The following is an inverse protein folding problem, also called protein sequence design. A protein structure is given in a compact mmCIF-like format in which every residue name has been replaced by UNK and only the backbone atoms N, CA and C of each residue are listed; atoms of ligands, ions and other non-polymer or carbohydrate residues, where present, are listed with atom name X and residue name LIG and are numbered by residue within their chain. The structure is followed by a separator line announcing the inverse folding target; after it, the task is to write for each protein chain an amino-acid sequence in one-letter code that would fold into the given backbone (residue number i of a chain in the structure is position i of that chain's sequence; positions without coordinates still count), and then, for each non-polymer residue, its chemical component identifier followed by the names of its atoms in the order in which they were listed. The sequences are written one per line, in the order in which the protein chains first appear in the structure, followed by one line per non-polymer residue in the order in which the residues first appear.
data_IF_644091321814
#
_entry.id   IF_644091321814
#
_cell.length_a   1.000
_cell.length_b   1.000
_cell.length_c   1.000
_cell.angle_alpha   90.00
_cell.angle_beta   90.00
_cell.angle_gamma   90.00
#
_symmetry.space_group_name_H-M   'P 1'
#
loop_
_entity.id
_entity.type
_entity.pdbx_description
1 polymer ?
#
# COMPACT_ATOMS: atom_id res chain seq x y z
N UNK A 1 -13.88 18.50 3.75
CA UNK A 1 -14.09 16.75 3.53
C UNK A 1 -13.36 16.07 4.71
N UNK A 2 -12.23 16.64 5.51
CA UNK A 2 -12.22 15.86 6.49
C UNK A 2 -12.76 15.10 7.96
N UNK A 3 -14.00 15.53 8.06
CA UNK A 3 -14.87 14.64 9.06
C UNK A 3 -15.39 13.58 9.39
N UNK A 4 -15.93 13.44 7.35
CA UNK A 4 -16.83 12.36 6.97
C UNK A 4 -15.34 10.97 7.01
N UNK A 5 -14.67 10.89 6.04
CA UNK A 5 -13.16 10.29 6.35
C UNK A 5 -13.06 9.40 8.02
N UNK A 6 -13.10 10.68 8.81
CA UNK A 6 -12.60 9.97 10.38
C UNK A 6 -13.72 9.19 10.70
N UNK A 7 -14.79 9.39 10.79
CA UNK A 7 -16.06 8.59 11.04
C UNK A 7 -15.64 7.51 10.09
N UNK A 8 -15.62 7.32 8.95
CA UNK A 8 -16.05 6.24 8.42
C UNK A 8 -14.34 5.05 8.92
N UNK A 9 -13.68 5.89 9.26
CA UNK A 9 -12.22 5.06 9.85
C UNK A 9 -12.12 4.77 11.24
N UNK A 10 -13.10 5.52 12.12
CA UNK A 10 -13.87 5.15 13.04
C UNK A 10 -14.42 3.83 13.19
N UNK A 11 -15.33 3.87 12.45
CA UNK A 11 -15.77 2.79 12.43
C UNK A 11 -15.69 1.01 11.53
N UNK A 12 -14.57 1.32 11.11
CA UNK A 12 -13.72 0.33 10.05
C UNK A 12 -12.84 -0.05 11.58
N UNK A 13 -12.45 0.91 12.02
CA UNK A 13 -11.79 0.37 12.98
C UNK A 13 -12.21 -0.62 14.20
N UNK A 14 -13.44 0.08 14.83
CA UNK A 14 -14.24 -0.94 15.61
C UNK A 14 -14.85 -2.36 15.58
N UNK A 15 -15.30 -1.78 13.97
CA UNK A 15 -15.80 -3.26 13.16
C UNK A 15 -14.63 -4.06 12.77
N UNK A 16 -13.33 -3.86 12.65
CA UNK A 16 -12.56 -5.19 12.78
C UNK A 16 -11.82 -5.51 13.74
N UNK A 17 -11.60 -4.32 15.04
CA UNK A 17 -11.26 -4.63 16.34
C UNK A 17 -12.28 -4.66 17.92
N UNK A 18 -13.03 -5.22 17.53
CA UNK A 18 -14.43 -4.85 19.01
C UNK A 18 -13.69 -5.36 19.80
N UNK A 19 -12.93 -6.36 20.10
CA UNK A 19 -12.23 -6.92 21.09
C UNK A 19 -10.92 -6.16 21.72
N UNK A 20 -10.53 -5.38 21.47
CA UNK A 20 -9.72 -4.51 21.59
C UNK A 20 -10.12 -3.57 21.98
N UNK A 21 -11.34 -2.50 21.59
CA UNK A 21 -11.82 -1.56 22.10
C UNK A 21 -12.48 -2.08 23.89
N UNK A 22 -13.34 -2.91 24.01
CA UNK A 22 -13.25 -3.81 25.30
C UNK A 22 -12.43 -3.92 25.69
N UNK A 23 -10.86 -4.68 25.36
CA UNK A 23 -9.78 -4.79 26.40
C UNK A 23 -9.31 -3.30 26.66
N UNK A 24 -9.09 -2.37 26.04
CA UNK A 24 -8.71 -1.21 26.04
C UNK A 24 -9.70 -0.13 27.38
N UNK A 25 -11.18 -0.11 26.68
CA UNK A 25 -11.77 -0.20 27.36
C UNK A 25 -12.29 -0.43 29.16
N UNK A 26 -12.03 -1.89 29.55
CA UNK A 26 -12.24 -2.20 30.71
C UNK A 26 -10.49 -1.37 31.19
N UNK A 27 -9.61 -1.72 30.68
CA UNK A 27 -8.36 -1.08 31.29
C UNK A 27 -8.53 -0.02 31.95
N UNK A 28 -8.67 1.21 30.62
CA UNK A 28 -8.71 2.13 30.97
C UNK A 28 -9.89 2.66 32.43
N UNK A 29 -10.49 1.57 32.26
CA UNK A 29 -11.72 1.64 33.54
C UNK A 29 -11.17 1.67 34.90
N UNK A 30 -10.36 0.19 35.01
CA UNK A 30 -10.15 0.01 35.72
C UNK A 30 -8.59 0.66 36.77
N UNK A 31 -7.86 1.71 35.59
CA UNK A 31 -6.67 2.34 36.11
C UNK A 31 -7.45 3.57 36.62
N UNK A 32 -8.62 4.03 36.36
CA UNK A 32 -9.18 5.30 36.44
C UNK A 32 -9.55 5.03 37.79
N UNK A 33 -10.79 3.76 38.06
CA UNK A 33 -11.24 3.10 39.32
C UNK A 33 -10.29 3.24 40.21
N UNK A 34 -9.55 2.40 40.37
CA UNK A 34 -8.23 2.48 41.07
C UNK A 34 -7.59 3.59 41.61
N UNK A 35 -7.37 4.70 40.82
CA UNK A 35 -6.76 5.87 41.06
C UNK A 35 -8.01 6.79 42.02
N UNK A 36 -8.91 6.93 41.40
CA UNK A 36 -10.45 6.99 41.49
C UNK A 36 -10.58 6.89 43.73
N UNK A 37 -10.24 5.69 44.01
CA UNK A 37 -10.08 4.87 45.36
C UNK A 37 -9.50 5.74 45.99
N UNK A 38 -8.15 5.63 45.63
CA UNK A 38 -6.53 6.04 46.04
C UNK A 38 -6.67 7.04 46.24
N UNK A 39 -7.00 8.44 45.56
CA UNK A 39 -7.40 9.65 46.20
C UNK A 39 -8.43 9.65 47.14
N UNK A 40 -9.44 9.25 47.25
CA UNK A 40 -10.63 8.70 48.04
C UNK A 40 -10.02 8.75 49.30
N UNK A 41 -8.70 7.55 49.56
CA UNK A 41 -8.61 7.00 50.58
C UNK A 41 -7.31 8.18 51.21
N UNK A 42 -6.42 8.57 50.31
CA UNK A 42 -5.50 9.52 50.79
C UNK A 42 -5.82 11.18 50.92
N UNK A 43 -6.81 11.23 50.50
CA UNK A 43 -7.10 12.99 50.31
C UNK A 43 -8.78 13.13 51.28
N UNK A 44 -8.48 13.74 52.59
CA UNK A 44 -9.40 13.78 53.20
C UNK A 44 -10.49 15.09 52.72
N UNK A 45 -11.18 14.90 52.16
CA UNK A 45 -12.61 15.74 51.82
C UNK A 45 -13.17 15.67 50.28
N UNK A 46 -12.66 14.75 49.35
CA UNK A 46 -13.30 15.06 48.45
C UNK A 46 -13.81 13.02 48.06
N UNK A 47 -15.63 13.57 48.16
CA UNK A 47 -16.17 12.17 48.19
C UNK A 47 -15.83 12.05 46.66
N UNK A 48 -14.88 11.01 45.77
CA UNK A 48 -15.54 10.63 44.95
C UNK A 48 -16.90 9.38 44.82
N UNK A 49 -17.73 9.50 44.95
CA UNK A 49 -19.10 9.09 45.26
C UNK A 49 -20.30 9.15 44.44
N UNK A 50 -20.84 8.41 43.98
CA UNK A 50 -22.27 8.50 43.34
C UNK A 50 -21.91 8.17 41.80
N UNK A 51 -23.48 7.94 41.27
CA UNK A 51 -23.48 7.76 40.02
C UNK A 51 -22.91 8.29 38.80
N UNK A 52 -23.03 10.01 39.19
CA UNK A 52 -22.20 11.06 38.21
C UNK A 52 -20.97 10.63 38.18
N UNK A 53 -20.15 10.36 39.20
CA UNK A 53 -18.44 10.27 39.00
C UNK A 53 -18.23 8.88 38.15
N UNK A 54 -19.17 8.03 38.55
CA UNK A 54 -19.22 6.49 37.91
C UNK A 54 -19.02 6.59 35.99
N UNK A 55 -19.99 7.48 36.01
CA UNK A 55 -20.46 7.76 34.82
C UNK A 55 -19.53 8.51 33.57
N UNK A 56 -18.68 9.71 34.58
CA UNK A 56 -17.68 10.31 33.85
C UNK A 56 -16.39 9.11 33.20
N UNK A 57 -15.84 8.32 34.63
CA UNK A 57 -14.85 7.22 34.60
C UNK A 57 -15.39 6.13 33.18
N UNK A 58 -16.45 5.61 33.57
CA UNK A 58 -16.90 5.04 32.21
C UNK A 58 -16.48 5.82 30.53
N UNK A 59 -17.32 7.08 31.08
CA UNK A 59 -16.97 8.40 29.68
C UNK A 59 -15.33 8.25 29.11
N UNK A 60 -14.66 8.81 30.15
CA UNK A 60 -13.51 8.62 29.47
C UNK A 60 -13.34 7.65 29.33
N UNK A 61 -13.32 6.68 29.48
CA UNK A 61 -12.44 4.96 29.12
C UNK A 61 -13.27 4.65 28.16
N UNK A 62 -14.16 4.71 27.76
CA UNK A 62 -14.87 4.55 26.52
C UNK A 62 -14.44 5.62 25.21
N UNK A 63 -14.01 6.84 25.76
CA UNK A 63 -13.65 7.83 24.42
C UNK A 63 -11.74 7.28 24.66
N UNK A 64 -11.08 6.95 25.54
CA UNK A 64 -9.88 6.42 25.05
C UNK A 64 -9.56 4.66 24.76
N UNK A 65 -10.54 4.43 25.03
CA UNK A 65 -10.73 3.25 23.97
C UNK A 65 -11.07 3.43 22.45
N UNK A 66 -11.99 4.20 22.44
CA UNK A 66 -12.12 4.83 20.80
C UNK A 66 -10.96 5.29 19.86
N UNK A 67 -10.31 6.35 20.53
CA UNK A 67 -8.92 6.75 20.31
C UNK A 67 -7.98 5.96 19.99
N UNK A 68 -7.91 4.64 20.96
CA UNK A 68 -6.64 3.90 20.51
C UNK A 68 -6.78 2.98 19.63
N UNK A 69 -8.17 2.73 19.07
CA UNK A 69 -9.18 1.86 18.17
C UNK A 69 -8.82 2.64 16.90
N UNK A 70 -9.03 3.69 16.90
CA UNK A 70 -9.37 4.44 15.52
C UNK A 70 -7.68 4.63 14.99
N UNK A 71 -7.67 4.18 13.69
CA UNK A 71 -6.54 4.41 13.00
C UNK A 71 -7.02 4.91 11.46
N UNK A 72 -6.25 6.06 11.16
CA UNK A 72 -6.39 6.25 10.17
C UNK A 72 -6.15 5.92 9.13
N UNK A 73 -7.28 5.96 7.86
CA UNK A 73 -7.05 4.85 6.61
C UNK A 73 -6.36 5.93 5.42
N UNK A 74 -5.72 7.02 5.44
CA UNK A 74 -4.82 8.31 4.84
C UNK A 74 -4.29 8.61 5.44
N UNK A 75 -2.55 8.98 5.23
CA UNK A 75 -1.68 9.76 5.42
C UNK A 75 -0.85 10.50 4.33
N UNK A 76 -0.47 11.76 4.83
CA UNK A 76 0.37 12.27 3.69
C UNK A 76 1.71 12.89 4.41
N UNK A 77 2.53 12.41 3.72
CA UNK A 77 3.98 13.14 3.80
C UNK A 77 4.56 13.80 3.10
N UNK A 78 5.38 14.95 3.21
CA UNK A 78 5.58 15.91 2.55
C UNK A 78 7.23 15.87 2.24
N UNK A 79 7.86 15.72 0.92
CA UNK A 79 9.08 15.57 0.49
C UNK A 79 9.99 16.80 0.80
N UNK A 80 10.79 16.91 2.12
CA UNK A 80 11.52 17.84 2.39
C UNK A 80 12.29 18.41 0.77
N UNK A 81 12.37 19.51 0.97
CA UNK A 81 12.40 20.52 -0.56
C UNK A 81 12.04 20.29 -1.68
N UNK A 82 11.00 19.80 -1.77
CA UNK A 82 10.25 19.38 -3.32
C UNK A 82 8.58 19.52 -2.68
N UNK A 83 7.96 20.45 -3.83
CA UNK A 83 6.44 20.45 -3.78
C UNK A 83 5.82 19.14 -4.14
N UNK A 84 6.33 17.87 -3.95
CA UNK A 84 5.44 16.71 -3.94
C UNK A 84 5.09 15.90 -2.27
N UNK A 85 4.07 15.33 -2.99
CA UNK A 85 3.70 14.63 -1.58
C UNK A 85 3.26 13.35 -1.69
N UNK A 86 3.75 12.76 -1.16
CA UNK A 86 3.18 10.94 -0.78
C UNK A 86 2.12 10.67 0.35
N UNK A 87 1.27 10.09 -0.37
CA UNK A 87 -0.26 9.70 0.28
C UNK A 87 -0.02 8.58 0.28
N UNK A 88 -0.31 7.67 1.43
CA UNK A 88 -0.72 6.31 1.85
C UNK A 88 -1.88 6.25 2.03
N UNK A 89 -2.59 5.59 1.30
CA UNK A 89 -4.35 5.23 1.54
C UNK A 89 -4.35 3.62 1.72
N UNK A 90 -5.43 3.15 2.48
CA UNK A 90 -5.99 1.69 2.63
C UNK A 90 -7.27 2.16 1.16
N UNK A 91 -7.32 1.33 0.11
CA UNK A 91 -8.22 1.77 -0.71
C UNK A 91 -7.96 0.84 -2.41
N UNK A 92 -8.62 0.83 -3.22
CA UNK A 92 -8.16 -0.32 -4.30
C UNK A 92 -7.60 0.62 -5.22
N UNK A 93 -6.55 0.25 -5.75
CA UNK A 93 -5.40 0.83 -6.95
C UNK A 93 -6.43 1.15 -7.87
N UNK A 94 -7.25 0.12 -8.41
CA UNK A 94 -7.90 0.36 -9.91
C UNK A 94 -8.98 1.79 -9.67
N UNK A 95 -9.45 1.83 -8.38
CA UNK A 95 -10.14 3.05 -8.43
C UNK A 95 -9.77 4.50 -8.37
N UNK A 96 -8.12 4.32 -8.75
CA UNK A 96 -7.37 5.72 -8.18
C UNK A 96 -7.18 6.39 -9.66
N UNK A 97 -7.40 7.67 -9.71
CA UNK A 97 -7.17 8.73 -10.74
C UNK A 97 -5.50 8.58 -10.84
N UNK A 98 -5.16 9.28 -12.52
CA UNK A 98 -3.86 9.60 -12.89
C UNK A 98 -3.37 8.04 -13.48
N UNK A 99 -1.98 7.52 -13.19
CA UNK A 99 -1.42 6.74 -13.46
C UNK A 99 -0.98 5.96 -12.77
N UNK A 100 -1.64 4.18 -12.71
CA UNK A 100 -2.08 3.26 -11.89
C UNK A 100 -0.43 1.95 -12.20
N UNK A 101 0.38 1.94 -10.94
CA UNK A 101 1.33 1.15 -11.26
C UNK A 101 1.30 -0.43 -11.53
N UNK A 102 1.54 -1.37 -12.15
CA UNK A 102 0.90 -2.59 -11.80
C UNK A 102 2.71 -3.61 -12.12
N UNK A 103 2.87 -4.30 -11.26
CA UNK A 103 3.99 -4.91 -10.93
C UNK A 103 3.75 -6.46 -11.74
N UNK A 104 4.44 -6.96 -12.48
CA UNK A 104 4.16 -7.79 -13.42
C UNK A 104 6.08 -8.66 -13.74
N UNK A 105 5.69 -9.90 -14.14
CA UNK A 105 7.16 -10.26 -14.16
C UNK A 105 7.77 -9.90 -15.41
N UNK A 106 9.27 -10.17 -15.62
CA UNK A 106 10.26 -10.02 -16.51
C UNK A 106 9.40 -10.48 -17.66
N UNK A 107 8.72 -11.41 -18.08
CA UNK A 107 8.02 -11.82 -19.27
C UNK A 107 7.23 -10.74 -20.10
N UNK A 108 6.40 -10.06 -18.69
CA UNK A 108 5.35 -9.05 -19.09
C UNK A 108 4.29 -9.89 -19.42
N UNK A 109 4.11 -11.44 -18.71
CA UNK A 109 3.32 -12.52 -19.03
C UNK A 109 1.92 -12.23 -19.21
N UNK A 110 1.00 -12.77 -20.16
CA UNK A 110 -0.39 -12.46 -20.11
C UNK A 110 -1.78 -13.23 -19.85
N UNK A 111 -0.92 -14.60 -20.07
CA UNK A 111 -1.67 -15.66 -20.18
C UNK A 111 -2.00 -15.91 -18.48
N UNK A 112 -3.71 -15.92 -18.07
CA UNK A 112 -3.68 -16.33 -16.91
C UNK A 112 -3.56 -18.08 -16.21
N UNK A 113 -3.56 -18.41 -15.51
CA UNK A 113 -2.91 -19.50 -14.80
C UNK A 113 -1.82 -19.77 -14.35
N UNK A 114 -0.72 -20.65 -14.67
CA UNK A 114 0.24 -20.75 -14.66
C UNK A 114 1.22 -19.54 -14.11
N UNK A 115 1.35 -18.71 -15.29
CA UNK A 115 2.12 -18.12 -15.87
C UNK A 115 1.56 -16.75 -14.66
N UNK A 116 0.51 -16.15 -15.10
CA UNK A 116 -0.07 -15.25 -13.60
C UNK A 116 -1.30 -15.21 -12.80
N UNK A 117 -1.64 -15.61 -11.63
CA UNK A 117 -2.12 -16.13 -11.15
C UNK A 117 -3.60 -15.00 -11.08
N UNK A 118 -4.81 -15.66 -11.34
CA UNK A 118 -6.02 -14.69 -11.24
C UNK A 118 -5.70 -14.06 -10.22
N UNK A 119 -6.05 -14.59 -9.12
CA UNK A 119 -5.71 -13.56 -7.78
C UNK A 119 -4.40 -12.76 -7.26
N UNK A 120 -3.58 -12.58 -8.50
CA UNK A 120 -2.70 -11.93 -8.36
C UNK A 120 -2.78 -10.55 -8.97
N UNK A 121 -2.34 -8.98 -8.22
CA UNK A 121 -2.39 -7.84 -8.96
C UNK A 121 -2.75 -7.46 -10.34
N UNK A 122 -1.40 -8.71 -10.76
CA UNK A 122 -1.43 -8.59 -12.30
C UNK A 122 -2.26 -9.67 -13.10
N UNK A 123 -3.11 -10.35 -12.55
CA UNK A 123 -3.99 -11.56 -13.05
C UNK A 123 -4.93 -10.70 -12.78
N UNK A 124 -5.46 -9.93 -11.74
CA UNK A 124 -6.92 -9.06 -11.60
C UNK A 124 -6.92 -7.80 -13.01
N UNK A 125 -5.27 -7.61 -12.88
CA UNK A 125 -5.70 -6.72 -13.93
C UNK A 125 -5.83 -7.02 -15.39
N UNK A 126 -5.04 -7.86 -15.79
CA UNK A 126 -5.67 -8.51 -17.37
C UNK A 126 -7.09 -8.97 -17.15
N UNK A 127 -7.80 -9.58 -16.38
CA UNK A 127 -8.77 -10.26 -15.91
C UNK A 127 -10.24 -8.96 -16.33
N UNK A 128 -9.68 -7.71 -15.24
CA UNK A 128 -10.50 -6.52 -15.06
C UNK A 128 -10.48 -5.37 -16.18
N UNK A 129 -9.21 -5.65 -16.77
CA UNK A 129 -8.87 -4.69 -17.87
C UNK A 129 -9.13 -4.78 -19.40
N UNK A 130 -8.70 -5.79 -19.75
CA UNK A 130 -8.54 -6.67 -20.79
C UNK A 130 -10.01 -7.91 -21.08
N UNK A 131 -10.67 -8.16 -20.21
CA UNK A 131 -11.97 -8.79 -20.42
C UNK A 131 -11.36 -10.06 -20.34
N UNK A 132 -10.00 -9.98 -19.76
CA UNK A 132 -9.19 -11.62 -20.07
C UNK A 132 -8.68 -11.77 -21.34
N UNK A 133 -8.69 -11.42 -22.45
CA UNK A 133 -8.36 -11.20 -23.62
C UNK A 133 -7.15 -10.40 -23.75
N UNK A 134 -5.62 -11.64 -23.78
CA UNK A 134 -4.12 -10.75 -23.49
C UNK A 134 -3.70 -10.27 -25.30
N UNK A 135 -4.54 -10.23 -25.86
CA UNK A 135 -3.48 -9.60 -27.20
C UNK A 135 -3.71 -8.12 -27.21
N UNK A 136 -4.60 -7.06 -26.84
CA UNK A 136 -4.65 -5.86 -26.65
C UNK A 136 -3.62 -5.27 -25.57
N UNK A 137 -3.41 -6.00 -24.66
CA UNK A 137 -2.46 -5.96 -23.69
C UNK A 137 -0.91 -6.11 -24.47
N UNK A 138 -0.87 -7.43 -25.01
CA UNK A 138 0.65 -7.69 -25.20
C UNK A 138 1.25 -6.80 -26.91
N UNK A 139 0.03 -6.61 -27.68
CA UNK A 139 0.79 -5.66 -28.22
C UNK A 139 1.46 -4.42 -28.11
N UNK A 140 0.50 -4.08 -26.84
CA UNK A 140 0.97 -2.58 -26.28
C UNK A 140 1.95 -2.63 -25.92
N UNK A 141 2.55 -4.08 -24.60
CA UNK A 141 3.72 -3.99 -24.40
C UNK A 141 4.73 -4.11 -25.45
N UNK A 142 4.27 -5.01 -26.57
CA UNK A 142 5.78 -5.40 -27.63
C UNK A 142 5.79 -3.50 -28.24
N UNK A 143 4.67 -2.80 -28.26
CA UNK A 143 5.03 -1.47 -28.83
C UNK A 143 6.14 -0.47 -27.96
N UNK A 144 5.70 -0.58 -26.65
CA UNK A 144 6.13 -0.22 -25.91
C UNK A 144 7.91 -0.63 -25.30
N UNK A 145 7.86 -1.80 -25.63
CA UNK A 145 9.51 -2.30 -25.28
C UNK A 145 9.96 -2.95 -26.79
N UNK A 146 9.92 -2.15 -27.53
CA UNK A 146 10.47 -2.56 -28.93
C UNK A 146 12.06 -2.51 -28.85
N UNK A 147 12.47 -1.34 -28.34
CA UNK A 147 13.93 -0.93 -27.99
C UNK A 147 14.57 -1.23 -27.03
N UNK A 148 13.46 -1.56 -26.09
CA UNK A 148 14.37 -2.63 -25.05
C UNK A 148 14.79 -3.96 -25.30
N UNK A 149 16.47 -4.36 -25.42
CA UNK A 149 17.04 -5.61 -25.06
C UNK A 149 16.12 -6.66 -24.53
N UNK A 150 16.18 -7.90 -24.79
CA UNK A 150 15.27 -8.71 -24.21
C UNK A 150 16.67 -9.88 -24.31
N UNK A 151 16.59 -10.77 -23.24
CA UNK A 151 16.84 -12.09 -23.72
C UNK A 151 15.96 -13.49 -24.22
N UNK A 152 16.15 -14.06 -24.65
CA UNK A 152 15.51 -15.57 -25.29
C UNK A 152 15.09 -16.69 -24.50
N UNK A 153 14.25 -16.82 -23.88
CA UNK A 153 14.39 -18.21 -23.02
C UNK A 153 13.18 -19.55 -23.49
N UNK A 154 13.71 -20.04 -24.49
CA UNK A 154 12.90 -21.00 -25.53
C UNK A 154 12.25 -22.13 -24.41
N UNK A 155 12.89 -22.41 -23.35
CA UNK A 155 12.74 -23.14 -22.53
C UNK A 155 11.73 -23.31 -21.29
N UNK A 156 11.17 -21.99 -21.42
CA UNK A 156 10.00 -21.33 -20.89
C UNK A 156 8.91 -22.51 -20.63
N UNK A 157 8.35 -23.28 -19.67
CA UNK A 157 7.20 -24.21 -19.97
C UNK A 157 5.83 -23.68 -20.30
N UNK A 158 6.01 -22.32 -19.82
CA UNK A 158 4.13 -21.54 -20.54
C UNK A 158 4.40 -19.97 -20.16
N UNK A 159 3.71 -19.60 -21.25
CA UNK A 159 3.64 -18.12 -21.33
C UNK A 159 4.59 -17.37 -22.38
N UNK A 160 4.68 -16.00 -22.31
CA UNK A 160 6.09 -15.57 -23.12
C UNK A 160 7.80 -15.80 -22.99
N UNK A 161 8.56 -16.33 -23.41
CA UNK A 161 9.73 -16.62 -24.26
C UNK A 161 10.71 -15.03 -23.60
N UNK A 162 10.44 -14.29 -23.81
CA UNK A 162 11.27 -12.87 -24.25
C UNK A 162 10.93 -12.28 -22.62
N UNK A 163 12.50 -12.41 -21.95
CA UNK A 163 12.63 -12.04 -20.64
C UNK A 163 13.60 -10.45 -21.05
N UNK A 164 13.12 -9.63 -20.32
CA UNK A 164 13.25 -8.32 -20.36
C UNK A 164 13.78 -7.83 -18.67
N UNK A 165 14.65 -6.78 -18.78
CA UNK A 165 15.21 -6.34 -17.58
C UNK A 165 14.35 -5.64 -16.39
N UNK A 166 15.07 -6.12 -15.19
CA UNK A 166 13.99 -5.62 -14.10
C UNK A 166 14.35 -4.34 -14.32
N UNK A 167 13.01 -3.59 -14.10
CA UNK A 167 12.95 -2.01 -13.95
C UNK A 167 12.30 -2.00 -15.59
N UNK A 168 12.30 -2.67 -16.63
CA UNK A 168 11.80 -2.52 -17.84
C UNK A 168 10.39 -1.91 -17.76
N UNK A 169 9.48 -1.45 -18.26
CA UNK A 169 8.36 -0.56 -17.80
C UNK A 169 7.44 -0.65 -19.15
N UNK A 170 6.47 -0.75 -19.36
CA UNK A 170 5.63 -0.51 -20.74
C UNK A 170 4.38 0.53 -20.41
N UNK A 171 3.64 1.64 -20.89
CA UNK A 171 2.84 2.06 -20.49
C UNK A 171 1.78 1.98 -21.74
N UNK A 172 0.87 1.18 -20.55
CA UNK A 172 -0.40 0.63 -21.40
C UNK A 172 -1.80 1.53 -20.99
N UNK A 173 -2.85 1.42 -22.17
CA UNK A 173 -3.86 2.31 -21.67
C UNK A 173 -5.02 1.32 -22.06
N UNK A 174 -6.04 1.30 -21.55
CA UNK A 174 -7.41 0.95 -21.30
C UNK A 174 -8.29 1.93 -21.30
N UNK A 175 -9.16 2.05 -22.43
CA UNK A 175 -9.95 2.96 -22.44
C UNK A 175 -9.30 4.15 -22.34
N UNK A 176 -9.71 5.18 -21.02
CA UNK A 176 -9.12 6.60 -20.46
C UNK A 176 -8.27 6.44 -19.54
N UNK A 177 -8.13 5.34 -18.97
CA UNK A 177 -7.10 4.74 -18.01
C UNK A 177 -6.06 4.58 -18.35
N UNK A 178 -4.78 4.91 -17.94
CA UNK A 178 -3.45 4.52 -17.94
C UNK A 178 -2.44 3.80 -16.80
N UNK A 179 -1.70 2.52 -17.28
CA UNK A 179 -1.29 1.51 -16.42
C UNK A 179 0.13 1.56 -17.11
N UNK A 180 1.21 2.07 -15.84
CA UNK A 180 2.42 1.68 -16.41
C UNK A 180 2.81 0.25 -15.40
N UNK A 181 2.87 -0.67 -16.09
CA UNK A 181 3.25 -1.86 -16.50
C UNK A 181 4.86 -2.10 -15.87
N UNK A 182 5.90 -2.43 -15.10
CA UNK A 182 6.86 -2.97 -14.65
C UNK A 182 7.41 -4.39 -14.22
N UNK A 183 8.49 -4.65 -15.37
CA UNK A 183 9.01 -5.61 -14.74
C UNK A 183 9.64 -5.86 -12.85
N UNK A 184 9.08 -6.66 -12.17
CA UNK A 184 9.31 -6.32 -10.77
C UNK A 184 9.89 -7.50 -10.32
N UNK A 185 9.62 -8.93 -10.85
CA UNK A 185 9.89 -9.93 -10.44
C UNK A 185 10.41 -10.92 -11.59
N UNK A 186 11.50 -11.58 -11.08
CA UNK A 186 12.12 -12.88 -12.01
C UNK A 186 11.25 -14.12 -11.96
N UNK A 187 11.23 -14.93 -12.98
CA UNK A 187 10.46 -15.78 -13.27
C UNK A 187 10.94 -17.43 -13.35
N UNK A 188 10.97 -18.61 -12.55
CA UNK A 188 11.45 -19.54 -13.09
C UNK A 188 11.16 -20.13 -14.35
N UNK A 189 12.15 -20.53 -15.04
CA UNK A 189 10.83 -20.91 -16.26
C UNK A 189 10.57 -22.08 -16.63
N UNK A 190 10.98 -23.48 -15.28
CA UNK A 190 10.36 -24.63 -15.03
C UNK A 190 9.28 -24.80 -14.52
N UNK A 191 9.04 -23.98 -13.74
CA UNK A 191 7.27 -23.66 -12.98
C UNK A 191 6.60 -22.46 -13.23
N UNK A 192 6.91 -21.46 -13.32
CA UNK A 192 6.25 -20.27 -13.67
C UNK A 192 6.18 -19.74 -12.72
N UNK A 193 7.27 -19.87 -11.45
CA UNK A 193 6.80 -19.26 -9.82
C UNK A 193 7.82 -17.52 -9.91
N UNK A 194 7.04 -16.53 -9.84
CA UNK A 194 7.44 -15.52 -9.96
C UNK A 194 8.75 -15.32 -8.28
N UNK A 195 9.88 -14.64 -8.67
CA UNK A 195 10.37 -14.36 -7.30
C UNK A 195 11.36 -12.95 -7.76
N UNK A 196 11.56 -12.15 -6.42
CA UNK A 196 12.01 -11.30 -5.92
C UNK A 196 12.77 -11.13 -4.75
N UNK A 197 14.14 -10.12 -4.73
CA UNK A 197 14.72 -10.04 -3.66
C UNK A 197 14.63 -8.21 -3.88
N UNK A 198 15.47 -7.77 -2.34
CA UNK A 198 15.40 -6.55 -1.87
C UNK A 198 16.37 -5.78 -2.88
N UNK A 199 17.68 -5.94 -3.52
CA UNK A 199 18.43 -5.48 -4.87
C UNK A 199 16.87 -5.22 -6.19
N UNK A 200 16.32 -6.40 -6.39
CA UNK A 200 15.74 -6.74 -7.75
C UNK A 200 14.47 -5.64 -7.06
N UNK A 201 13.95 -5.29 -6.28
CA UNK A 201 12.97 -4.55 -6.09
C UNK A 201 13.34 -3.06 -5.73
N UNK A 202 14.49 -2.63 -5.15
CA UNK A 202 15.39 -1.66 -5.14
C UNK A 202 15.84 -1.01 -6.78
N UNK A 203 15.97 -1.56 -7.56
CA UNK A 203 16.12 -1.36 -9.31
C UNK A 203 14.69 -1.43 -9.64
N UNK A 204 13.84 -2.29 -9.61
CA UNK A 204 13.23 -2.38 -10.58
C UNK A 204 12.56 -0.77 -9.66
N UNK A 205 12.25 -0.54 -8.69
CA UNK A 205 11.58 0.72 -8.20
C UNK A 205 12.34 2.34 -8.88
N UNK A 206 13.64 1.91 -8.74
CA UNK A 206 14.60 3.06 -9.34
C UNK A 206 14.01 3.61 -10.96
N UNK A 207 14.03 2.40 -11.94
CA UNK A 207 14.01 2.40 -13.06
C UNK A 207 11.89 2.80 -13.37
N UNK A 208 11.32 2.22 -12.51
CA UNK A 208 9.84 2.52 -12.09
C UNK A 208 9.83 4.18 -12.53
N UNK A 209 10.13 4.54 -11.20
CA UNK A 209 10.18 6.33 -10.93
C UNK A 209 11.04 7.43 -12.22
N UNK A 210 11.82 6.96 -12.98
CA UNK A 210 11.97 7.45 -14.06
C UNK A 210 11.43 7.55 -15.58
N UNK A 211 10.53 6.05 -15.44
CA UNK A 211 9.43 6.30 -16.24
C UNK A 211 8.21 7.17 -16.08
N UNK A 212 8.22 6.95 -14.84
CA UNK A 212 6.89 7.74 -14.38
C UNK A 212 7.55 9.14 -14.38
N UNK A 213 8.03 9.22 -14.22
CA UNK A 213 9.05 10.73 -14.01
C UNK A 213 8.36 11.65 -15.75
N UNK A 214 8.59 10.33 -16.58
CA UNK A 214 7.79 11.01 -18.50
C UNK A 214 6.78 11.08 -18.54
N UNK A 215 6.39 9.76 -17.78
CA UNK A 215 4.77 9.96 -18.23
C UNK A 215 3.86 10.14 -17.44
N UNK A 216 4.02 10.68 -16.42
CA UNK A 216 2.95 11.38 -15.87
C UNK A 216 2.38 12.12 -16.02
N UNK A 217 3.23 13.11 -16.87
CA UNK A 217 2.38 14.39 -17.47
C UNK A 217 1.60 15.39 -15.79
N UNK A 218 2.61 15.73 -14.84
CA UNK A 218 1.60 16.30 -13.61
C UNK A 218 0.38 15.52 -13.16
N UNK A 219 -0.12 14.85 -13.61
CA UNK A 219 -1.04 13.46 -12.63
C UNK A 219 -0.29 12.83 -11.64
N UNK A 220 -0.90 12.35 -10.84
CA UNK A 220 -0.91 11.54 -9.50
C UNK A 220 -0.05 10.18 -10.46
N UNK A 221 1.04 9.59 -9.30
CA UNK A 221 1.07 7.79 -9.70
C UNK A 221 1.15 6.91 -8.58
N UNK A 222 0.37 6.23 -8.92
CA UNK A 222 -0.37 5.22 -8.12
C UNK A 222 0.15 3.73 -8.06
N UNK A 223 1.00 3.47 -6.55
CA UNK A 223 1.80 2.31 -6.33
C UNK A 223 1.07 1.32 -5.18
N UNK A 224 1.10 0.17 -5.84
CA UNK A 224 0.77 -0.52 -4.84
C UNK A 224 1.80 -0.97 -3.81
N UNK A 225 1.34 -2.09 -2.71
CA UNK A 225 2.20 -2.26 -1.91
C UNK A 225 3.21 -3.94 -2.72
N UNK A 226 3.87 -3.52 -3.37
CA UNK A 226 4.71 -4.26 -4.45
C UNK A 226 5.33 -5.29 -3.53
N UNK A 227 5.90 -6.77 -3.56
CA UNK A 227 6.57 -7.61 -2.99
C UNK A 227 6.24 -8.27 -1.84
N UNK A 228 4.89 -8.01 -1.75
CA UNK A 228 3.60 -8.43 -0.76
C UNK A 228 3.53 -9.68 -0.60
N UNK A 229 3.53 -10.30 -2.20
CA UNK A 229 2.12 -11.44 -3.12
C UNK A 229 3.12 -12.33 -3.64
N UNK A 230 2.58 -12.44 -4.61
CA UNK A 230 3.32 -13.78 -4.55
C UNK A 230 4.61 -14.20 -5.09
N UNK A 231 5.63 -12.61 -5.58
CA UNK A 231 6.94 -12.79 -6.03
C UNK A 231 7.60 -12.90 -4.85
N UNK A 232 7.49 -13.60 -3.44
CA UNK A 232 8.20 -14.31 -2.68
C UNK A 232 9.46 -13.36 -1.91
N UNK A 233 8.81 -12.11 -1.74
CA UNK A 233 9.80 -10.88 -1.11
C UNK A 233 10.48 -11.34 0.65
N UNK A 234 9.56 -12.06 0.91
CA UNK A 234 9.86 -12.34 2.46
C UNK A 234 9.52 -11.16 3.37
N UNK A 235 9.77 -10.08 3.04
CA UNK A 235 9.52 -9.02 4.05
C UNK A 235 8.61 -8.67 4.99
N UNK A 236 8.09 -8.63 5.91
CA UNK A 236 7.37 -7.34 6.81
C UNK A 236 6.90 -6.62 5.87
N UNK A 237 5.22 -6.15 5.87
CA UNK A 237 4.24 -5.21 5.23
C UNK A 237 5.02 -3.93 5.26
N UNK A 238 5.46 -3.58 6.57
CA UNK A 238 6.08 -2.46 7.02
C UNK A 238 6.82 -1.93 6.27
N UNK A 239 8.68 -3.20 6.31
CA UNK A 239 9.44 -2.50 5.65
C UNK A 239 9.24 -2.61 4.21
N UNK A 240 8.51 -3.42 3.43
CA UNK A 240 8.10 -3.25 2.13
C UNK A 240 7.48 -1.56 2.04
N UNK A 241 6.61 -1.06 2.57
CA UNK A 241 5.97 0.13 2.67
C UNK A 241 7.02 1.02 2.57
N UNK A 242 8.29 0.48 3.80
CA UNK A 242 9.38 1.85 4.22
C UNK A 242 10.03 1.47 2.96
N UNK A 243 10.67 0.95 2.45
CA UNK A 243 11.53 0.65 0.66
C UNK A 243 10.27 1.53 -0.37
N UNK A 244 9.09 1.40 -0.55
CA UNK A 244 8.82 2.10 -1.29
C UNK A 244 8.99 3.68 -0.78
N UNK A 245 8.26 4.06 0.39
CA UNK A 245 8.52 5.35 0.47
C UNK A 245 9.87 5.83 0.34
N UNK A 246 10.67 5.02 1.05
CA UNK A 246 12.63 5.41 0.65
C UNK A 246 12.99 5.90 -0.52
N UNK A 247 12.58 4.38 -1.50
CA UNK A 247 13.03 5.03 -2.74
C UNK A 247 12.07 6.42 -3.98
N UNK A 248 10.78 6.45 -3.11
CA UNK A 248 10.27 7.78 -3.57
C UNK A 248 10.65 9.09 -3.38
N UNK A 249 11.32 9.26 -1.79
CA UNK A 249 11.49 10.45 -1.47
C UNK A 249 13.03 10.33 -1.94
N UNK A 250 14.04 9.49 -2.33
CA UNK A 250 15.44 9.55 -2.85
C UNK A 250 14.84 9.78 -4.60
N UNK A 251 14.15 8.95 -5.07
CA UNK A 251 13.95 9.66 -6.73
C UNK A 251 13.70 11.03 -6.85
N UNK A 252 12.49 11.63 -6.24
CA UNK A 252 12.02 12.87 -5.79
C UNK A 252 13.13 13.95 -5.56
N UNK A 253 13.78 13.71 -4.66
CA UNK A 253 14.42 14.56 -3.97
C UNK A 253 15.83 14.30 -5.32
N UNK A 254 15.63 13.87 -6.02
CA UNK A 254 17.10 13.47 -6.87
C UNK A 254 16.52 14.25 -8.26
N UNK A 255 15.53 14.16 -8.48
CA UNK A 255 15.16 15.15 -9.94
C UNK A 255 13.23 14.60 -9.66
N UNK A 256 12.11 15.59 -9.91
CA UNK A 256 10.69 15.64 -9.58
C UNK A 256 10.21 14.56 -9.96
N UNK A 257 9.30 13.48 -9.85
CA UNK A 257 8.74 12.97 -10.45
C UNK A 257 7.25 13.08 -10.31
N UNK A 258 6.56 13.69 -9.76
CA UNK A 258 5.27 14.06 -10.09
C UNK A 258 4.44 14.96 -8.37
N UNK A 259 3.82 15.94 -8.40
CA UNK A 259 3.10 16.53 -6.80
C UNK A 259 2.40 15.35 -6.29
N UNK A 260 1.92 14.39 -6.85
CA UNK A 260 1.29 13.34 -6.01
C UNK A 260 1.39 12.36 -6.13
N UNK A 261 2.32 11.62 -5.41
CA UNK A 261 2.72 9.52 -4.93
C UNK A 261 1.56 9.00 -4.37
N UNK A 262 0.65 8.53 -4.65
CA UNK A 262 0.06 7.45 -3.67
C UNK A 262 0.50 6.22 -3.60
N UNK A 263 0.81 5.61 -2.64
CA UNK A 263 1.38 4.00 -2.43
C UNK A 263 -0.55 3.76 -1.87
N UNK A 264 -0.87 2.78 -2.36
CA UNK A 264 -2.47 2.35 -2.31
C UNK A 264 -1.95 0.90 -1.71
N UNK A 265 -2.40 0.98 -0.03
CA UNK A 265 -2.60 -0.70 0.55
C UNK A 265 -3.92 -1.02 0.29
N UNK A 266 -4.11 -2.82 0.23
CA UNK A 266 -5.39 -2.76 0.00
C UNK A 266 -5.75 -2.85 1.55
N UNK A 267 -6.94 -3.27 1.21
CA UNK A 267 -7.86 -3.18 2.51
C UNK A 267 -7.47 -4.12 3.41
N UNK A 268 -6.75 -5.44 3.08
CA UNK A 268 -6.73 -6.59 4.02
C UNK A 268 -5.61 -5.99 4.28
N UNK A 269 -4.62 -5.51 4.20
CA UNK A 269 -3.37 -4.84 4.84
C UNK A 269 -4.25 -3.88 6.46
N UNK A 270 -5.09 -3.23 6.67
CA UNK A 270 -5.57 -2.39 7.80
C UNK A 270 -5.32 -3.02 8.96
N UNK A 271 -5.00 -3.69 8.87
CA UNK A 271 -4.48 -4.85 10.40
C UNK A 271 -2.78 -5.03 11.08
N UNK A 272 -2.29 -4.95 10.07
CA UNK A 272 -0.79 -5.40 9.52
C UNK A 272 -0.28 -4.09 9.74
N UNK A 273 -0.56 -2.99 9.27
CA UNK A 273 -0.28 -1.12 9.09
C UNK A 273 -0.50 -0.61 10.14
N UNK A 274 -0.07 -0.07 10.78
CA UNK A 274 -0.67 1.67 11.43
C UNK A 274 0.15 3.24 11.19
N UNK A 275 -0.96 3.44 9.76
CA UNK A 275 -0.38 4.56 9.24
C UNK A 275 -0.20 5.81 10.38
N UNK A 276 -0.42 5.58 11.56
CA UNK A 276 0.04 6.62 12.61
C UNK A 276 1.62 6.52 12.46
N UNK A 277 1.87 5.34 12.81
CA UNK A 277 3.09 4.93 13.14
C UNK A 277 4.33 5.19 12.04
N UNK A 278 3.47 5.07 10.65
CA UNK A 278 4.06 5.18 9.65
C UNK A 278 4.35 7.02 9.03
N UNK A 279 3.40 7.53 9.64
CA UNK A 279 3.42 8.88 9.55
C UNK A 279 4.34 9.75 10.65
N UNK A 280 4.38 8.86 11.84
CA UNK A 280 5.56 9.70 13.01
C UNK A 280 7.30 8.70 12.51
N UNK A 281 7.29 8.17 12.04
CA UNK A 281 8.77 7.41 11.20
C UNK A 281 9.40 8.14 10.66
N UNK A 282 8.51 8.96 9.20
CA UNK A 282 9.14 9.31 8.29
C UNK A 282 8.14 11.55 8.73
N UNK A 283 8.15 11.24 9.93
CA UNK A 283 7.55 13.05 9.87
C UNK A 283 9.03 13.33 10.45
N UNK A 284 9.81 13.93 9.96
CA UNK A 284 11.40 14.98 10.50
C UNK A 284 10.64 15.72 11.51
#
# INVERSE_FOLDING_TARGET
MRPIQSLIDLIVGIRRQPLLLLVYGFTAFSVLSTLGQGIDFFVPGIELKGKFALWIVIAISVIYALKRVWKPSRIEISVANSNAVIEILFDDLFAQDGIRVIAVNEFFDSKLGRPVSDKSLHGIFIRSSFGGHPDSFDKQVDDELKMVQYVDVPEKVEGKTKAYPIGASALVAVNQDRYLCFAFAKTNPQDCKAFSDVTLMWQALNDLWKRARSEANGHPVNVPLVGSGLSGLGLPTRDLLNLIILSAITETKAKPITNKIRIVLHRDRFDQIDLRDVKKHWKE
#
